data_IF_427464806281
#
_entry.id   IF_427464806281
#
_cell.length_a   1.000
_cell.length_b   1.000
_cell.length_c   1.000
_cell.angle_alpha   90.00
_cell.angle_beta   90.00
_cell.angle_gamma   90.00
#
_symmetry.space_group_name_H-M   'P 1'
#
loop_
_entity.id
_entity.type
_entity.pdbx_description
1 polymer ?
#
# COMPACT_ATOMS: atom_id res chain seq x y z
N UNK A 1 9.17 10.06 -17.10
CA UNK A 1 9.50 11.08 -17.45
C UNK A 1 9.50 12.35 -17.82
N UNK A 2 8.92 13.65 -17.12
CA UNK A 2 8.34 14.83 -17.41
C UNK A 2 9.21 15.87 -16.98
N UNK A 3 9.57 17.00 -17.86
CA UNK A 3 10.21 17.92 -17.45
C UNK A 3 9.65 18.99 -16.88
N UNK A 4 9.64 19.78 -15.54
CA UNK A 4 9.11 20.85 -15.70
C UNK A 4 10.05 21.99 -15.24
N UNK A 5 9.60 23.27 -15.83
CA UNK A 5 10.35 24.73 -15.21
C UNK A 5 10.36 24.90 -13.99
N UNK A 6 11.13 25.60 -13.46
CA UNK A 6 11.39 25.97 -11.64
C UNK A 6 10.04 26.76 -11.22
N UNK A 7 9.48 27.33 -12.27
CA UNK A 7 8.65 28.74 -11.82
C UNK A 7 7.38 27.90 -12.03
N UNK A 8 7.36 27.00 -12.94
CA UNK A 8 5.45 26.59 -13.05
C UNK A 8 5.84 25.64 -11.68
N UNK A 9 6.78 24.76 -11.58
CA UNK A 9 7.07 23.94 -10.44
C UNK A 9 6.28 24.58 -8.90
N UNK A 10 7.18 26.05 -9.03
CA UNK A 10 6.83 26.09 -7.67
C UNK A 10 5.38 26.95 -7.59
N UNK A 11 4.46 27.14 -8.86
CA UNK A 11 3.56 27.89 -8.54
C UNK A 11 1.94 26.47 -8.58
N UNK A 12 2.81 25.65 -9.09
CA UNK A 12 1.92 24.25 -8.93
C UNK A 12 2.41 23.13 -8.16
N UNK A 13 2.98 23.50 -7.11
CA UNK A 13 4.15 22.21 -6.32
C UNK A 13 3.09 21.07 -5.59
N UNK A 14 2.06 21.68 -5.25
CA UNK A 14 1.21 20.60 -4.25
C UNK A 14 0.59 19.38 -5.73
N UNK A 15 0.36 20.10 -6.64
CA UNK A 15 -0.14 18.69 -8.41
C UNK A 15 1.10 18.40 -8.74
N UNK A 16 1.79 18.52 -8.48
CA UNK A 16 3.67 17.74 -9.02
C UNK A 16 3.88 17.41 -7.67
N UNK A 17 3.53 17.41 -6.47
CA UNK A 17 3.95 16.11 -5.47
C UNK A 17 3.09 15.09 -5.67
N UNK A 18 1.71 15.80 -5.92
CA UNK A 18 0.86 14.44 -6.08
C UNK A 18 1.42 13.58 -7.06
N UNK A 19 1.74 13.81 -8.61
CA UNK A 19 1.95 13.53 -9.70
C UNK A 19 3.29 12.42 -8.99
N UNK A 20 4.06 12.95 -8.25
CA UNK A 20 5.12 11.80 -8.08
C UNK A 20 4.90 11.08 -6.60
N UNK A 21 4.11 11.02 -6.01
CA UNK A 21 3.34 10.34 -4.64
C UNK A 21 2.33 8.71 -5.85
N UNK A 22 2.27 9.49 -7.13
CA UNK A 22 1.13 8.42 -7.94
C UNK A 22 2.30 7.84 -8.55
N UNK A 23 4.02 8.53 -8.26
CA UNK A 23 4.81 7.15 -8.85
C UNK A 23 5.55 7.95 -10.02
N UNK A 24 5.31 9.33 -10.58
CA UNK A 24 5.69 9.68 -11.55
C UNK A 24 7.56 10.41 -10.98
N UNK A 25 8.05 10.64 -12.03
CA UNK A 25 9.28 10.90 -12.06
C UNK A 25 9.56 12.30 -12.69
N UNK A 26 9.51 13.89 -11.98
CA UNK A 26 9.97 14.68 -12.48
C UNK A 26 11.52 15.69 -12.57
N UNK A 27 11.47 16.06 -13.79
CA UNK A 27 12.83 16.79 -13.92
C UNK A 27 12.38 18.29 -13.54
N UNK A 28 13.47 19.13 -12.88
CA UNK A 28 12.92 20.46 -12.47
C UNK A 28 14.49 21.10 -13.22
N UNK A 29 13.81 22.07 -14.08
CA UNK A 29 14.93 22.86 -15.17
C UNK A 29 14.81 24.11 -15.05
N UNK A 30 15.58 25.19 -15.03
CA UNK A 30 16.27 26.40 -14.61
C UNK A 30 16.81 27.14 -15.81
N UNK A 31 16.29 28.02 -16.92
CA UNK A 31 16.98 28.33 -17.81
C UNK A 31 17.65 27.51 -18.91
N UNK A 32 16.73 26.45 -18.69
CA UNK A 32 17.00 25.78 -19.70
C UNK A 32 17.76 24.22 -19.20
N UNK A 33 18.60 24.34 -18.39
CA UNK A 33 19.23 23.39 -17.70
C UNK A 33 18.50 22.80 -16.05
N UNK A 34 18.43 21.21 -16.04
CA UNK A 34 18.16 20.54 -15.51
C UNK A 34 18.94 20.96 -14.07
N UNK A 35 18.25 21.12 -12.96
CA UNK A 35 18.78 21.51 -11.73
C UNK A 35 18.28 20.64 -10.54
N UNK A 36 17.50 19.78 -10.42
CA UNK A 36 17.11 18.79 -10.18
C UNK A 36 15.98 17.53 -10.35
N UNK A 37 16.33 16.49 -9.75
CA UNK A 37 14.91 15.64 -10.22
C UNK A 37 14.01 14.73 -8.99
N UNK A 38 13.18 14.97 -9.08
CA UNK A 38 11.87 14.82 -7.76
C UNK A 38 11.68 12.87 -8.41
N UNK A 39 12.13 12.30 -7.26
CA UNK A 39 11.31 10.68 -7.28
C UNK A 39 10.54 10.55 -6.12
N UNK A 40 9.42 9.40 -6.70
CA UNK A 40 8.96 9.17 -5.65
C UNK A 40 9.67 8.03 -4.71
N UNK A 41 9.46 8.36 -3.50
CA UNK A 41 9.81 7.48 -2.60
C UNK A 41 8.83 6.48 -2.22
N UNK A 42 9.44 5.12 -2.47
CA UNK A 42 8.70 3.96 -2.17
C UNK A 42 9.18 3.69 -0.82
N UNK A 43 8.42 3.71 -0.10
CA UNK A 43 8.77 3.26 1.33
C UNK A 43 9.05 1.60 1.21
N UNK A 44 10.75 1.97 1.42
CA UNK A 44 11.12 0.45 0.88
C UNK A 44 10.66 -0.64 2.66
N UNK A 45 9.52 0.03 3.70
CA UNK A 45 9.49 -0.42 4.73
C UNK A 45 8.70 -1.58 4.90
N UNK A 46 9.10 -3.01 4.72
CA UNK A 46 8.52 -4.40 4.78
C UNK A 46 6.95 -4.28 5.36
N UNK A 47 6.14 -4.77 4.52
CA UNK A 47 4.93 -4.93 5.11
C UNK A 47 5.44 -5.36 6.39
N UNK A 48 4.81 -5.13 7.74
CA UNK A 48 5.03 -6.04 8.83
C UNK A 48 4.67 -7.53 8.16
N UNK A 49 5.45 -7.91 8.66
CA UNK A 49 5.20 -9.74 8.51
C UNK A 49 3.72 -10.45 8.99
N UNK A 50 3.29 -10.62 7.92
CA UNK A 50 1.90 -11.64 8.15
C UNK A 50 2.06 -12.38 10.27
N UNK A 51 0.95 -11.93 10.58
CA UNK A 51 1.14 -13.18 11.80
C UNK A 51 0.74 -13.95 11.22
N UNK A 52 1.94 -15.16 12.63
CA UNK A 52 1.45 -16.48 11.99
C UNK A 52 0.32 -17.28 12.44
N UNK A 53 -0.37 -17.48 11.29
CA UNK A 53 -1.01 -17.98 11.26
C UNK A 53 -1.39 -19.33 11.09
N UNK A 54 -0.10 -20.08 11.67
CA UNK A 54 -0.19 -21.44 11.57
C UNK A 54 -0.30 -21.51 13.20
N UNK A 55 0.49 -20.69 13.69
CA UNK A 55 0.44 -20.73 15.39
C UNK A 55 -0.78 -20.34 16.26
N UNK A 56 -1.20 -19.10 15.28
CA UNK A 56 -2.84 -18.89 15.93
C UNK A 56 -3.58 -20.04 15.99
N UNK A 57 -3.66 -21.07 14.50
CA UNK A 57 -4.68 -21.40 14.42
C UNK A 57 -4.36 -22.81 15.30
N UNK A 58 -3.24 -23.24 15.76
CA UNK A 58 -3.15 -24.04 16.89
C UNK A 58 -3.31 -24.14 18.27
N UNK A 59 -2.81 -22.37 18.47
CA UNK A 59 -3.20 -21.76 19.57
C UNK A 59 -5.07 -21.48 20.16
N UNK A 60 -5.59 -21.07 18.76
CA UNK A 60 -7.01 -20.79 18.94
C UNK A 60 -7.97 -22.23 19.06
N UNK A 61 -7.33 -23.46 18.27
CA UNK A 61 -7.72 -24.72 18.07
C UNK A 61 -7.02 -25.81 18.37
N UNK A 62 -6.40 -26.03 19.80
CA UNK A 62 -5.32 -26.96 20.70
C UNK A 62 -6.02 -27.93 20.59
N UNK A 63 -7.44 -28.24 19.62
CA UNK A 63 -8.05 -29.82 19.81
C UNK A 63 -7.64 -29.99 18.02
N UNK A 64 -7.43 -29.36 17.37
CA UNK A 64 -7.48 -29.71 16.07
C UNK A 64 -8.32 -29.12 14.94
N UNK A 65 -8.90 -29.95 14.17
CA UNK A 65 -10.04 -29.89 13.37
C UNK A 65 -11.26 -29.99 13.75
N UNK A 66 -11.99 -28.42 13.89
CA UNK A 66 -13.33 -28.67 14.28
C UNK A 66 -14.28 -29.63 13.74
N UNK A 67 -14.88 -30.68 14.26
CA UNK A 67 -15.94 -31.56 13.44
C UNK A 67 -17.07 -31.16 12.24
N UNK A 68 -17.44 -30.19 12.89
CA UNK A 68 -18.79 -29.74 12.51
C UNK A 68 -18.58 -27.81 11.85
N UNK A 69 -18.90 -27.80 10.76
CA UNK A 69 -18.75 -26.15 10.50
C UNK A 69 -19.71 -25.28 11.29
N UNK A 70 -18.73 -24.29 11.50
CA UNK A 70 -20.15 -23.28 12.15
C UNK A 70 -21.61 -22.93 11.09
N UNK A 71 -21.01 -22.69 9.90
CA UNK A 71 -22.42 -23.17 9.00
C UNK A 71 -23.67 -23.89 9.61
N UNK A 72 -23.37 -25.33 9.53
CA UNK A 72 -23.71 -26.45 9.77
C UNK A 72 -24.63 -26.26 10.97
N UNK A 73 -23.74 -26.05 11.77
CA UNK A 73 -24.64 -25.35 13.37
C UNK A 73 -25.57 -24.27 12.98
N UNK A 74 -25.26 -23.56 12.31
CA UNK A 74 -25.93 -22.24 12.11
C UNK A 74 -27.64 -22.93 11.32
N UNK A 75 -27.29 -24.28 10.74
CA UNK A 75 -28.57 -24.61 9.77
C UNK A 75 -29.14 -25.29 10.52
N UNK A 76 -29.06 -26.04 11.65
CA UNK A 76 -29.49 -26.68 12.61
C UNK A 76 -30.38 -26.16 13.45
N UNK A 77 -29.65 -25.12 14.40
CA UNK A 77 -30.12 -24.45 14.73
C UNK A 77 -31.55 -23.25 14.60
N UNK A 78 -31.09 -23.16 12.96
CA UNK A 78 -32.25 -22.21 11.79
C UNK A 78 -33.22 -23.23 11.85
N UNK A 79 -33.17 -24.70 11.57
CA UNK A 79 -34.81 -25.38 11.22
C UNK A 79 -34.70 -25.70 10.20
N UNK A 80 -33.76 -25.57 9.46
CA UNK A 80 -33.91 -25.81 7.75
C UNK A 80 -33.53 -27.34 7.88
#
# INVERSE_FOLDING_TARGET
>A
MKAVDARNFQHHLGSYLDQVEAGETLEIRRRRKVIARLVPCVAETPAEPWPDLSARLSSAYPAGTVATGASEILYQDRGD
#
